data_IF_800695658611
#
_entry.id   IF_800695658611
#
_cell.length_a   1.000
_cell.length_b   1.000
_cell.length_c   1.000
_cell.angle_alpha   90.00
_cell.angle_beta   90.00
_cell.angle_gamma   90.00
#
_symmetry.space_group_name_H-M   'P 1'
#
loop_
_entity.id
_entity.type
_entity.pdbx_description
1 polymer ?
#
# COMPACT_ATOMS: atom_id res chain seq x y z
N UNK A 1 -27.61 14.71 -0.48
CA UNK A 1 -25.98 15.22 0.57
C UNK A 1 -25.00 15.53 -0.55
N UNK A 2 -23.92 15.91 -0.17
CA UNK A 2 -23.20 16.41 -1.04
C UNK A 2 -21.61 15.48 -0.69
N UNK A 3 -20.95 15.15 -1.28
CA UNK A 3 -19.37 14.05 -1.38
C UNK A 3 -18.33 14.86 -2.21
N UNK A 4 -17.22 14.04 -1.70
CA UNK A 4 -16.24 14.57 -2.81
C UNK A 4 -15.99 13.50 -3.34
N UNK A 5 -15.86 13.27 -4.85
CA UNK A 5 -15.11 12.55 -5.78
C UNK A 5 -14.03 13.02 -5.73
N UNK A 6 -13.11 11.79 -6.74
CA UNK A 6 -12.11 12.05 -7.59
C UNK A 6 -12.20 11.24 -8.89
N UNK A 7 -12.05 12.37 -10.08
CA UNK A 7 -12.37 12.14 -11.36
C UNK A 7 -11.03 11.80 -11.86
N UNK A 8 -11.62 10.70 -13.50
CA UNK A 8 -10.39 10.21 -13.75
C UNK A 8 -9.00 10.73 -14.54
N UNK A 9 -9.21 11.90 -14.41
CA UNK A 9 -8.05 12.79 -14.43
C UNK A 9 -7.68 13.59 -13.27
N UNK A 10 -7.89 13.08 -11.86
CA UNK A 10 -7.94 12.82 -10.77
C UNK A 10 -8.22 14.48 -9.66
N UNK A 11 -8.73 14.84 -10.42
CA UNK A 11 -9.33 16.13 -10.24
C UNK A 11 -10.81 15.76 -8.69
N UNK A 12 -10.23 16.47 -7.78
CA UNK A 12 -11.41 16.40 -6.69
C UNK A 12 -12.56 17.59 -6.82
N UNK A 13 -13.82 16.63 -7.20
CA UNK A 13 -14.97 17.66 -7.64
C UNK A 13 -15.94 17.04 -6.48
N UNK A 14 -17.30 17.88 -6.10
CA UNK A 14 -18.40 17.73 -5.36
C UNK A 14 -19.72 17.28 -6.06
N UNK A 15 -19.93 16.20 -5.89
CA UNK A 15 -21.16 15.56 -6.29
C UNK A 15 -22.41 15.48 -5.12
N UNK A 16 -23.47 15.77 -6.11
CA UNK A 16 -25.23 15.51 -4.92
C UNK A 16 -25.53 13.89 -4.92
N UNK A 17 -25.54 13.46 -4.10
CA UNK A 17 -25.89 11.80 -4.11
C UNK A 17 -27.26 11.84 -3.25
N UNK A 18 -27.64 10.60 -3.04
CA UNK A 18 -28.77 10.26 -1.95
C UNK A 18 -28.05 9.05 -1.03
N UNK A 19 -28.62 9.00 0.54
CA UNK A 19 -28.34 7.79 1.02
C UNK A 19 -28.06 6.91 0.26
N UNK A 20 -29.04 6.42 -0.46
CA UNK A 20 -28.99 4.80 -0.89
C UNK A 20 -27.79 4.44 -2.07
N UNK A 21 -27.97 5.56 -2.69
CA UNK A 21 -26.28 5.91 -3.72
C UNK A 21 -25.00 5.35 -3.08
N UNK A 22 -25.13 6.62 -1.27
CA UNK A 22 -23.88 6.25 -0.57
C UNK A 22 -23.28 4.39 -0.58
N UNK A 23 -24.63 4.19 -0.17
CA UNK A 23 -24.53 2.65 0.90
C UNK A 23 -24.97 1.88 -0.68
N UNK A 24 -24.48 1.61 -1.73
CA UNK A 24 -24.90 0.65 -2.73
C UNK A 24 -24.09 0.87 -4.34
N UNK A 25 -23.98 2.28 -4.22
CA UNK A 25 -22.68 2.54 -5.41
C UNK A 25 -21.64 1.86 -5.84
N UNK A 26 -21.39 0.98 -6.12
CA UNK A 26 -20.37 0.51 -6.49
C UNK A 26 -19.33 1.61 -7.54
N UNK A 27 -19.76 2.16 -8.39
CA UNK A 27 -19.31 3.36 -9.54
C UNK A 27 -18.32 4.47 -8.08
N UNK A 28 -19.86 5.09 -7.43
CA UNK A 28 -19.33 6.08 -6.44
C UNK A 28 -18.02 5.32 -5.54
N UNK A 29 -18.17 4.47 -4.86
CA UNK A 29 -17.44 3.92 -3.73
C UNK A 29 -15.52 4.38 -4.37
N UNK A 30 -15.75 3.63 -5.62
CA UNK A 30 -14.55 3.48 -6.73
C UNK A 30 -13.41 5.01 -6.73
N UNK A 31 -14.37 5.58 -6.88
CA UNK A 31 -14.14 7.27 -6.76
C UNK A 31 -14.10 8.05 -5.56
N UNK A 32 -13.67 7.45 -4.22
CA UNK A 32 -13.74 8.12 -3.03
C UNK A 32 -12.14 7.39 -2.20
N UNK A 33 -11.58 8.52 -1.98
CA UNK A 33 -10.46 7.86 -1.04
C UNK A 33 -10.80 8.00 0.12
N UNK A 34 -10.05 7.42 1.17
CA UNK A 34 -10.21 7.76 2.67
C UNK A 34 -10.60 9.50 3.10
N UNK A 35 -9.62 9.82 2.58
CA UNK A 35 -9.90 11.87 3.16
C UNK A 35 -11.47 11.82 2.61
N UNK A 36 -11.97 11.98 1.53
CA UNK A 36 -13.43 11.98 1.02
C UNK A 36 -14.09 11.07 1.97
N UNK A 37 -14.08 10.39 2.40
CA UNK A 37 -15.32 9.46 3.07
C UNK A 37 -14.79 9.94 4.56
N UNK A 38 -13.87 10.52 5.18
CA UNK A 38 -13.69 10.83 6.55
C UNK A 38 -14.66 12.22 6.86
N UNK A 39 -14.59 12.69 5.43
CA UNK A 39 -15.82 14.11 5.26
C UNK A 39 -17.03 13.84 5.22
N UNK A 40 -17.62 12.83 4.98
CA UNK A 40 -19.00 12.17 4.96
C UNK A 40 -19.61 12.85 6.49
N UNK A 41 -20.32 12.78 6.69
CA UNK A 41 -21.17 12.85 7.99
C UNK A 41 -21.34 11.51 8.69
N UNK A 42 -21.09 11.19 9.92
CA UNK A 42 -20.79 9.94 10.51
C UNK A 42 -21.99 9.18 10.74
N UNK A 43 -23.16 9.23 10.91
CA UNK A 43 -24.31 9.24 10.60
C UNK A 43 -24.96 8.03 9.10
N UNK A 44 -24.31 8.42 7.63
CA UNK A 44 -24.32 7.71 6.81
C UNK A 44 -22.76 7.48 6.63
N UNK A 45 -21.88 7.66 6.89
CA UNK A 45 -20.62 6.71 6.64
C UNK A 45 -20.25 5.20 7.27
N UNK A 46 -20.75 5.69 8.33
CA UNK A 46 -20.63 3.55 8.93
C UNK A 46 -21.22 2.85 8.59
N UNK A 47 -22.35 3.27 8.09
CA UNK A 47 -23.61 1.90 7.20
C UNK A 47 -23.02 1.89 5.78
N UNK A 48 -22.49 3.25 5.17
CA UNK A 48 -21.79 2.54 3.51
C UNK A 48 -20.31 2.07 3.94
N UNK A 49 -19.39 2.35 4.96
CA UNK A 49 -18.97 1.67 4.93
C UNK A 49 -18.60 0.02 5.17
N UNK A 50 -20.09 -0.14 5.92
CA UNK A 50 -20.42 -1.62 6.37
C UNK A 50 -20.69 -2.11 5.75
N UNK A 51 -21.47 -1.31 4.37
CA UNK A 51 -22.42 -2.25 3.17
C UNK A 51 -20.82 -2.19 2.16
N UNK A 52 -20.19 -1.39 2.12
CA UNK A 52 -18.77 -1.88 1.35
C UNK A 52 -17.65 -2.60 1.63
N UNK A 53 -17.37 -2.98 3.22
CA UNK A 53 -16.67 -3.98 3.82
C UNK A 53 -17.43 -5.19 3.47
N UNK A 54 -18.81 -5.66 3.66
CA UNK A 54 -19.40 -6.84 3.29
C UNK A 54 -19.27 -7.08 1.52
N UNK A 55 -20.00 -6.16 0.87
CA UNK A 55 -19.62 -6.39 -0.60
C UNK A 55 -18.36 -6.96 -1.27
N UNK A 56 -17.12 -6.63 -0.35
CA UNK A 56 -15.86 -6.94 -0.90
C UNK A 56 -15.29 -8.41 0.22
N UNK A 57 -16.38 -8.72 1.16
CA UNK A 57 -15.55 -9.56 1.95
C UNK A 57 -14.70 -10.68 1.14
N UNK A 58 -14.88 -11.52 0.13
CA UNK A 58 -14.13 -12.54 -0.52
C UNK A 58 -12.60 -12.05 -0.24
N UNK A 59 -12.37 -10.79 -0.98
CA UNK A 59 -10.81 -9.82 -0.71
C UNK A 59 -10.44 -10.43 0.98
N UNK A 60 -10.79 -10.76 1.78
CA UNK A 60 -10.53 -11.12 2.98
C UNK A 60 -10.20 -12.80 3.23
N UNK A 61 -11.02 -12.98 2.44
CA UNK A 61 -10.69 -14.87 2.61
C UNK A 61 -8.84 -15.05 2.58
N UNK A 62 -8.21 -14.76 2.06
CA UNK A 62 -6.41 -15.05 1.53
C UNK A 62 -6.49 -14.76 0.53
N UNK A 63 -4.68 -15.35 0.14
CA UNK A 63 -4.26 -15.68 -1.18
C UNK A 63 -5.01 -16.35 -2.28
N UNK A 64 -5.82 -17.10 -1.80
CA UNK A 64 -6.95 -17.26 -2.31
C UNK A 64 -7.54 -16.51 -3.78
N UNK A 65 -7.70 -15.51 -3.33
CA UNK A 65 -8.59 -14.84 -3.75
C UNK A 65 -7.79 -13.53 -4.77
N UNK A 66 -6.80 -13.26 -4.34
CA UNK A 66 -5.82 -12.59 -4.74
C UNK A 66 -5.09 -12.68 -6.13
N UNK A 67 -4.17 -13.95 -6.02
CA UNK A 67 -3.46 -14.58 -6.97
C UNK A 67 -3.83 -14.39 -8.22
N UNK A 68 -5.67 -14.64 -8.22
CA UNK A 68 -6.02 -14.69 -10.00
C UNK A 68 -6.56 -13.17 -9.96
N UNK A 69 -6.43 -12.31 -9.02
CA UNK A 69 -6.72 -10.87 -10.18
C UNK A 69 -5.83 -10.06 -10.88
N UNK A 70 -6.59 -9.50 -12.18
CA UNK A 70 -4.83 -8.61 -12.64
C UNK A 70 -5.29 -7.27 -12.23
N UNK A 71 -4.09 -6.44 -12.25
CA UNK A 71 -4.61 -5.22 -11.97
C UNK A 71 -5.71 -4.27 -12.38
N UNK A 72 -5.97 -4.62 -13.40
CA UNK A 72 -7.68 -4.22 -13.87
C UNK A 72 -8.76 -4.77 -13.20
N UNK A 73 -8.65 -6.09 -12.19
CA UNK A 73 -9.74 -6.51 -11.68
C UNK A 73 -9.32 -5.71 -10.21
N UNK A 74 -8.23 -5.04 -9.32
CA UNK A 74 -7.92 -3.96 -9.15
C UNK A 74 -8.68 -2.38 -8.81
N UNK A 75 -8.54 -2.14 -9.91
CA UNK A 75 -9.25 -1.03 -10.27
C UNK A 75 -10.44 -0.88 -10.06
N UNK A 76 -11.46 -1.74 -9.98
CA UNK A 76 -12.58 -1.43 -9.64
C UNK A 76 -12.90 -2.21 -7.76
N UNK A 77 -11.91 -2.18 -7.25
CA UNK A 77 -12.11 -2.10 -5.72
C UNK A 77 -11.51 -0.82 -5.74
N UNK A 78 -12.45 -0.47 -4.38
CA UNK A 78 -12.32 0.95 -3.68
C UNK A 78 -11.10 1.43 -3.12
N UNK A 79 -10.87 2.33 -3.15
CA UNK A 79 -9.26 2.69 -2.24
C UNK A 79 -9.34 1.81 -1.10
N UNK A 80 -10.61 2.50 -0.26
CA UNK A 80 -10.12 1.71 1.09
C UNK A 80 -10.09 0.47 1.06
N UNK A 81 -11.03 -0.54 0.71
CA UNK A 81 -10.85 -1.62 0.57
C UNK A 81 -9.78 -2.18 0.30
N UNK A 82 -9.03 -2.00 -0.94
CA UNK A 82 -7.60 -2.53 -1.46
C UNK A 82 -7.06 -2.21 -0.88
N UNK A 83 -6.73 -0.91 -0.25
CA UNK A 83 -5.73 -0.63 1.17
C UNK A 83 -5.43 -1.98 2.21
N UNK A 84 -6.80 -1.98 2.53
CA UNK A 84 -7.20 -3.00 3.78
C UNK A 84 -6.18 -4.89 2.96
N UNK A 85 -6.75 -5.02 2.07
CA UNK A 85 -6.48 -6.11 1.20
C UNK A 85 -4.43 -6.29 1.11
N UNK A 86 -3.96 -5.17 0.51
CA UNK A 86 -2.46 -4.44 0.58
C UNK A 86 -1.76 -4.61 1.72
N UNK A 87 -2.54 -4.41 3.25
CA UNK A 87 -1.83 -4.71 4.28
C UNK A 87 -1.81 -6.73 4.55
N UNK A 88 -2.64 -7.17 4.31
CA UNK A 88 -2.56 -8.17 4.70
C UNK A 88 -1.54 -9.21 3.99
N UNK A 89 -1.77 -8.92 2.56
CA UNK A 89 -0.80 -9.22 1.66
C UNK A 89 0.63 -8.96 1.80
N UNK A 90 0.85 -7.46 2.43
CA UNK A 90 2.32 -7.39 2.97
C UNK A 90 3.03 -8.40 4.03
N UNK A 91 2.00 -8.51 5.13
CA UNK A 91 1.65 -9.53 6.05
C UNK A 91 2.04 -10.95 5.84
N UNK A 92 1.08 -11.20 4.71
CA UNK A 92 0.89 -13.00 3.98
C UNK A 92 2.66 -12.85 3.40
N UNK A 93 3.37 -12.25 2.79
CA UNK A 93 4.83 -11.92 2.35
C UNK A 93 5.83 -11.65 3.12
N UNK A 94 5.46 -10.81 4.21
CA UNK A 94 6.80 -10.84 5.16
C UNK A 94 6.61 -12.12 6.35
N UNK A 95 5.85 -12.86 5.99
CA UNK A 95 5.68 -14.12 6.87
C UNK A 95 6.64 -15.10 5.99
N UNK A 96 6.03 -15.50 4.63
CA UNK A 96 6.11 -16.11 3.72
C UNK A 96 7.69 -15.90 3.34
N UNK A 97 8.28 -14.72 3.48
CA UNK A 97 9.24 -14.71 2.82
C UNK A 97 10.59 -14.70 4.07
N UNK A 98 9.86 -14.64 5.23
CA UNK A 98 10.83 -15.12 6.95
C UNK A 98 11.45 -13.57 6.84
N UNK A 99 10.90 -12.28 6.53
CA UNK A 99 11.41 -11.43 6.61
C UNK A 99 12.38 -10.69 7.71
N UNK A 100 13.20 -10.55 8.25
CA UNK A 100 13.82 -10.19 9.68
C UNK A 100 13.84 -11.22 10.20
N UNK A 101 13.79 -12.43 10.34
CA UNK A 101 13.74 -13.66 10.65
C UNK A 101 15.01 -13.73 11.27
N UNK A 102 16.22 -13.83 10.10
CA UNK A 102 17.75 -13.81 10.43
C UNK A 102 17.86 -12.89 11.48
N UNK A 103 17.52 -11.76 11.64
CA UNK A 103 17.83 -10.72 13.28
C UNK A 103 17.04 -10.81 14.07
N UNK A 104 16.30 -11.38 14.14
CA UNK A 104 15.00 -12.00 15.42
C UNK A 104 13.88 -10.80 15.45
N UNK A 105 14.04 -10.34 14.53
CA UNK A 105 12.62 -9.45 14.41
C UNK A 105 11.16 -10.06 14.49
N UNK A 106 10.60 -9.48 15.06
CA UNK A 106 9.22 -9.71 14.72
C UNK A 106 8.27 -9.64 13.62
N UNK A 107 8.29 -10.70 12.65
CA UNK A 107 7.56 -10.19 11.48
C UNK A 107 6.19 -9.26 11.40
N UNK A 108 5.35 -8.60 12.42
CA UNK A 108 4.63 -8.01 12.44
C UNK A 108 5.18 -7.15 12.48
N UNK A 109 6.19 -6.03 13.08
CA UNK A 109 6.62 -5.06 13.26
C UNK A 109 7.38 -4.63 12.06
N UNK A 110 7.71 -5.74 10.97
CA UNK A 110 8.40 -5.25 10.12
C UNK A 110 7.10 -5.43 9.17
N UNK A 111 6.19 -6.20 8.84
CA UNK A 111 4.95 -5.91 8.35
C UNK A 111 4.32 -4.81 7.80
N UNK A 112 4.17 -4.15 9.29
CA UNK A 112 3.89 -2.86 9.45
C UNK A 112 4.78 -1.81 8.78
N UNK A 113 5.87 -1.94 8.82
CA UNK A 113 6.94 -0.89 8.79
C UNK A 113 6.64 -0.56 6.37
N UNK A 114 6.89 -1.99 6.18
CA UNK A 114 6.53 -2.46 4.91
C UNK A 114 5.61 -1.59 4.56
N UNK A 115 4.50 -1.69 5.25
CA UNK A 115 3.00 -0.85 4.73
C UNK A 115 2.98 0.48 4.65
N UNK A 116 3.52 0.91 5.84
CA UNK A 116 3.91 1.95 6.33
C UNK A 116 4.86 3.39 5.14
N UNK A 117 5.74 2.37 4.54
CA UNK A 117 6.56 2.55 3.37
C UNK A 117 5.50 2.52 2.27
N UNK A 118 4.84 1.74 2.03
CA UNK A 118 3.54 1.77 0.73
C UNK A 118 2.96 3.00 0.76
N UNK A 119 2.15 2.53 2.18
CA UNK A 119 1.29 4.02 2.20
C UNK A 119 1.99 5.60 1.94
N UNK A 120 3.35 5.80 1.98
CA UNK A 120 4.52 6.85 2.32
C UNK A 120 4.50 7.15 0.66
N UNK A 121 4.86 6.09 0.05
CA UNK A 121 5.13 6.28 -1.57
C UNK A 121 3.70 6.30 -2.43
N UNK A 122 2.72 5.56 -2.35
CA UNK A 122 1.61 5.90 -3.04
C UNK A 122 0.32 5.82 -2.54
N UNK A 123 0.33 6.24 -1.08
CA UNK A 123 -1.23 5.61 -0.30
C UNK A 123 -1.92 4.84 -0.78
N UNK A 124 -1.17 3.89 -1.12
CA UNK A 124 -1.92 2.70 -1.96
C UNK A 124 -2.59 2.49 -2.63
N UNK A 125 -2.00 3.92 -3.97
CA UNK A 125 -2.40 3.51 -5.36
C UNK A 125 -1.35 3.01 -6.23
N UNK A 126 -2.12 1.32 -6.32
CA UNK A 126 -1.46 0.76 -6.97
C UNK A 126 -0.76 1.18 -8.82
N UNK A 127 -1.67 2.07 -9.18
CA UNK A 127 -1.08 2.27 -10.65
C UNK A 127 -1.01 3.84 -10.38
N UNK A 128 0.08 4.06 -9.30
CA UNK A 128 1.14 5.15 -9.14
C UNK A 128 2.45 5.21 -10.12
N UNK A 129 2.11 6.22 -10.60
CA UNK A 129 3.45 6.82 -11.52
C UNK A 129 3.66 8.02 -11.21
N UNK A 130 5.58 7.90 -11.59
CA UNK A 130 6.23 8.98 -11.35
C UNK A 130 7.31 8.89 -11.91
N UNK A 131 7.67 10.25 -12.54
CA UNK A 131 8.77 9.94 -13.81
C UNK A 131 9.71 11.53 -13.56
N UNK A 132 10.65 10.96 -13.03
CA UNK A 132 11.47 12.82 -12.97
C UNK A 132 12.12 13.08 -13.86
N UNK A 133 12.71 14.29 -13.67
CA UNK A 133 13.11 15.38 -14.79
C UNK A 133 13.78 14.56 -16.09
N UNK A 134 14.43 13.78 -15.75
CA UNK A 134 15.69 12.85 -16.05
C UNK A 134 15.50 11.20 -16.89
N UNK A 135 13.43 11.40 -16.67
CA UNK A 135 13.04 9.80 -17.59
C UNK A 135 13.14 9.01 -16.32
N UNK A 136 13.36 8.94 -15.47
CA UNK A 136 13.44 7.36 -14.43
C UNK A 136 12.21 7.37 -13.87
N UNK A 137 11.59 6.57 -13.84
CA UNK A 137 10.36 5.84 -13.35
C UNK A 137 10.19 5.05 -12.20
N UNK A 138 9.05 5.69 -11.17
CA UNK A 138 9.08 5.40 -10.07
C UNK A 138 7.51 4.31 -10.32
N UNK A 139 7.27 3.00 -9.62
CA UNK A 139 6.10 2.26 -10.21
C UNK A 139 5.24 1.62 -8.81
N UNK A 140 4.18 2.21 -9.26
CA UNK A 140 3.34 1.31 -9.08
C UNK A 140 2.98 1.67 -6.75
N UNK A 141 2.82 0.53 -6.45
CA UNK A 141 2.22 0.92 -4.86
C UNK A 141 3.45 0.95 -4.09
N UNK A 142 4.66 0.86 -4.01
CA UNK A 142 5.78 0.34 -3.85
C UNK A 142 7.45 1.54 -4.63
N UNK A 143 6.55 2.46 -5.53
CA UNK A 143 7.55 3.27 -6.33
C UNK A 143 8.67 2.82 -6.65
N UNK A 144 8.58 1.36 -6.88
CA UNK A 144 9.45 0.60 -7.32
C UNK A 144 10.47 1.68 -8.58
N UNK A 145 11.55 2.23 -8.34
CA UNK A 145 12.96 3.05 -9.44
C UNK A 145 13.00 1.94 -10.72
N UNK A 146 13.88 3.00 -11.81
CA UNK A 146 14.47 1.84 -12.19
C UNK A 146 15.81 1.39 -11.61
N UNK A 147 16.15 1.58 -11.08
CA UNK A 147 17.19 1.15 -9.87
C UNK A 147 16.88 -0.16 -9.35
N UNK A 148 15.55 -0.49 -8.30
CA UNK A 148 14.82 -1.22 -7.92
C UNK A 148 14.45 -2.29 -8.96
N UNK A 149 14.41 -2.02 -10.04
CA UNK A 149 13.99 -2.87 -10.98
C UNK A 149 15.06 -3.87 -11.59
N UNK A 150 16.21 -2.99 -11.49
CA UNK A 150 17.74 -3.33 -12.06
C UNK A 150 18.06 -4.04 -11.08
N UNK A 151 17.92 -3.86 -9.92
CA UNK A 151 18.94 -4.94 -8.62
C UNK A 151 17.56 -6.07 -8.61
N UNK A 152 16.33 -6.43 -9.09
CA UNK A 152 15.35 -7.35 -8.91
C UNK A 152 15.80 -8.42 -10.06
N UNK A 153 15.86 -7.49 -11.24
CA UNK A 153 16.43 -8.35 -12.66
C UNK A 153 17.67 -9.01 -12.10
N UNK A 154 18.60 -8.40 -11.69
CA UNK A 154 19.90 -8.86 -10.97
C UNK A 154 20.00 -10.02 -9.84
N UNK A 155 19.10 -9.91 -9.18
CA UNK A 155 18.69 -10.87 -7.90
C UNK A 155 18.45 -12.29 -8.86
N UNK A 156 17.17 -12.28 -9.80
CA UNK A 156 16.47 -12.89 -10.59
C UNK A 156 18.12 -13.70 -11.65
N UNK A 157 18.66 -13.56 -12.17
CA UNK A 157 19.71 -13.41 -12.49
C UNK A 157 20.95 -14.28 -11.93
N UNK A 158 21.17 -14.21 -10.63
CA UNK A 158 21.76 -15.17 -9.47
C UNK A 158 21.02 -15.78 -8.78
N UNK A 159 19.48 -16.71 -9.44
CA UNK A 159 18.87 -17.17 -8.72
C UNK A 159 18.49 -16.92 -7.33
N UNK A 160 18.32 -15.69 -6.91
CA UNK A 160 17.85 -15.38 -5.70
C UNK A 160 16.00 -15.26 -5.61
N UNK A 161 15.78 -15.08 -6.75
CA UNK A 161 14.66 -14.71 -6.89
C UNK A 161 13.83 -15.54 -7.99
N UNK A 162 13.07 -16.70 -7.39
CA UNK A 162 12.15 -17.70 -8.84
C UNK A 162 11.47 -17.58 -9.27
N UNK A 163 10.97 -15.80 -10.01
CA UNK A 163 10.32 -15.47 -10.42
C UNK A 163 10.68 -14.11 -11.13
N UNK A 164 10.74 -13.55 -12.36
CA UNK A 164 11.00 -12.22 -12.91
C UNK A 164 9.82 -11.57 -13.01
N UNK A 165 9.49 -10.39 -12.74
CA UNK A 165 8.85 -9.31 -12.75
C UNK A 165 8.53 -9.01 -14.31
N UNK A 166 7.93 -8.55 -15.01
CA UNK A 166 7.29 -7.45 -15.98
C UNK A 166 6.69 -6.43 -15.50
N UNK A 167 6.94 -5.24 -16.49
CA UNK A 167 6.11 -4.39 -15.99
C UNK A 167 4.61 -3.52 -15.21
N UNK A 168 4.04 -4.76 -15.75
CA UNK A 168 2.82 -5.15 -15.40
C UNK A 168 2.43 -5.35 -13.83
N UNK A 169 3.71 -6.21 -13.68
CA UNK A 169 3.87 -7.03 -12.37
C UNK A 169 3.77 -5.73 -11.02
N UNK A 170 4.32 -4.87 -11.57
CA UNK A 170 4.76 -3.51 -10.33
C UNK A 170 3.36 -2.86 -10.44
N UNK A 171 2.05 -2.97 -11.41
CA UNK A 171 1.14 -2.36 -11.02
C UNK A 171 -0.19 -3.29 -10.50
N UNK A 172 0.37 -4.90 -10.42
CA UNK A 172 -0.32 -5.82 -9.72
C UNK A 172 -0.54 -6.18 -8.65
N UNK A 173 -1.22 -5.28 -7.49
CA UNK A 173 -0.98 -5.56 -6.07
C UNK A 173 -0.50 -6.64 -5.68
N UNK A 174 -0.91 -7.98 -5.98
CA UNK A 174 -0.31 -9.19 -5.99
C UNK A 174 1.27 -9.24 -5.46
N UNK A 175 1.27 -8.91 -6.20
CA UNK A 175 3.37 -8.84 -7.27
C UNK A 175 3.95 -7.68 -6.73
N UNK A 176 3.14 -6.42 -6.62
CA UNK A 176 3.92 -5.16 -6.20
C UNK A 176 4.09 -5.18 -4.62
N UNK A 177 3.33 -5.73 -3.87
CA UNK A 177 3.57 -6.64 -2.33
C UNK A 177 4.18 -6.97 -2.08
N UNK A 178 4.62 -8.21 -2.90
CA UNK A 178 5.89 -8.84 -2.99
C UNK A 178 6.87 -8.96 -3.53
N UNK A 179 6.53 -7.20 -4.17
CA UNK A 179 8.15 -6.90 -4.48
C UNK A 179 8.39 -6.12 -3.36
N UNK A 180 7.90 -5.28 -3.28
CA UNK A 180 8.58 -3.93 -1.70
C UNK A 180 8.64 -5.32 -0.48
N UNK A 181 8.44 -6.22 -0.28
CA UNK A 181 8.54 -6.76 0.63
C UNK A 181 9.85 -7.62 0.64
N UNK A 182 10.12 -7.97 -0.64
CA UNK A 182 11.74 -8.32 -1.38
C UNK A 182 12.93 -7.62 -1.13
N UNK A 183 12.07 -6.51 -1.72
CA UNK A 183 13.02 -5.08 -1.30
C UNK A 183 13.49 -4.68 -0.33
N UNK A 184 12.38 -4.52 0.67
CA UNK A 184 12.79 -4.11 2.15
C UNK A 184 13.55 -5.30 2.63
N UNK A 185 13.54 -6.64 2.53
CA UNK A 185 14.29 -7.66 2.79
C UNK A 185 15.81 -7.71 2.51
N UNK A 186 16.22 -7.12 1.11
CA UNK A 186 17.53 -6.60 0.80
C UNK A 186 17.80 -5.91 1.67
N UNK A 187 17.43 -4.43 1.64
CA UNK A 187 17.68 -3.42 2.54
C UNK A 187 18.38 -3.58 3.60
N UNK A 188 17.15 -4.25 4.43
CA UNK A 188 17.38 -4.91 6.04
C UNK A 188 18.76 -6.10 6.10
N UNK A 189 19.16 -6.40 5.13
CA UNK A 189 20.21 -7.42 4.96
C UNK A 189 21.72 -6.55 4.80
N UNK A 190 21.41 -5.31 4.09
CA UNK A 190 22.31 -4.33 3.86
C UNK A 190 22.39 -3.40 4.63
N UNK A 191 21.53 -3.64 5.53
CA UNK A 191 21.74 -2.96 7.22
C UNK A 191 21.56 -3.92 8.09
N UNK A 192 22.41 -4.94 8.38
CA UNK A 192 22.45 -5.60 9.25
C UNK A 192 20.95 -5.52 10.35
N UNK A 193 19.92 -5.84 9.93
CA UNK A 193 18.65 -6.06 10.65
C UNK A 193 18.21 -4.80 11.50
N UNK A 194 19.23 -3.28 11.00
CA UNK A 194 18.42 -1.87 11.33
C UNK A 194 17.71 -1.53 10.89
N UNK A 195 16.09 -1.70 10.93
CA UNK A 195 15.18 -1.32 10.20
C UNK A 195 14.91 0.07 9.77
N UNK A 196 15.44 1.33 10.66
CA UNK A 196 15.42 3.13 10.21
C UNK A 196 16.43 3.00 8.85
N UNK A 197 17.83 2.28 9.45
CA UNK A 197 18.63 2.16 8.37
C UNK A 197 17.85 1.47 6.92
N UNK A 198 17.17 0.53 6.77
CA UNK A 198 16.82 0.07 5.79
C UNK A 198 15.57 0.37 5.18
N UNK A 199 14.76 1.02 6.28
CA UNK A 199 13.88 2.19 5.27
C UNK A 199 14.31 3.68 5.13
N UNK A 200 15.76 4.14 5.21
CA UNK A 200 16.25 5.40 4.40
C UNK A 200 17.10 4.33 3.22
N UNK A 201 17.29 3.52 3.05
CA UNK A 201 18.17 2.27 2.49
C UNK A 201 17.14 2.17 1.31
N UNK A 202 16.10 1.95 1.72
CA UNK A 202 14.64 1.44 0.59
C UNK A 202 14.57 2.54 -0.66
N UNK A 203 14.26 4.22 -0.06
CA UNK A 203 14.16 5.49 -0.72
C UNK A 203 15.86 5.66 -1.51
N UNK A 204 17.05 5.49 -0.52
CA UNK A 204 17.72 6.32 -1.23
C UNK A 204 19.14 5.66 -2.07
N UNK A 205 18.63 4.22 -1.51
CA UNK A 205 20.33 2.81 -1.28
C UNK A 205 21.23 3.17 -0.19
N UNK A 206 21.60 2.27 -0.22
CA UNK A 206 22.27 2.23 1.23
C UNK A 206 23.36 3.06 1.35
N UNK A 207 24.07 3.00 0.18
CA UNK A 207 24.96 4.09 0.14
C UNK A 207 24.90 5.67 0.84
N UNK A 208 23.42 6.18 0.19
CA UNK A 208 22.72 6.84 0.66
C UNK A 208 21.79 7.26 1.65
N UNK A 209 21.95 6.32 2.60
CA UNK A 209 20.86 5.99 3.62
C UNK A 209 20.94 7.28 4.97
N UNK A 210 22.36 7.80 4.79
CA UNK A 210 22.56 8.72 5.95
C UNK A 210 22.54 10.06 5.54
N UNK A 211 21.96 10.07 4.41
CA UNK A 211 21.64 12.07 3.80
C UNK A 211 20.29 12.54 4.29
N UNK A 212 20.47 13.97 4.20
CA UNK A 212 18.99 14.21 5.07
C UNK A 212 17.63 14.06 4.29
N UNK A 213 17.89 13.82 2.68
CA UNK A 213 16.27 12.87 2.15
C UNK A 213 15.93 12.11 2.62
N UNK A 214 16.95 10.98 3.39
CA UNK A 214 16.84 9.57 4.23
C UNK A 214 16.58 9.80 5.43
N UNK A 215 16.57 10.84 5.89
CA UNK A 215 16.34 11.60 7.25
C UNK A 215 14.60 12.46 6.87
N UNK A 216 14.47 12.90 6.20
CA UNK A 216 13.02 13.48 6.10
C UNK A 216 12.20 12.36 5.67
N UNK A 217 12.55 11.48 4.67
CA UNK A 217 11.99 9.73 3.94
C UNK A 217 11.51 9.05 5.32
N UNK A 218 12.49 8.69 6.32
CA UNK A 218 12.17 7.69 7.80
C UNK A 218 11.17 8.65 8.52
N UNK A 219 11.29 9.73 8.79
CA UNK A 219 10.50 10.61 9.22
C UNK A 219 8.81 10.36 9.15
N UNK A 220 9.18 10.60 7.75
CA UNK A 220 7.80 10.39 7.27
C UNK A 220 6.67 9.18 7.54
N UNK A 221 8.01 8.32 7.02
CA UNK A 221 7.08 6.49 7.25
C UNK A 221 6.93 6.37 8.63
N UNK A 222 8.31 6.84 9.65
CA UNK A 222 7.51 6.61 11.05
C UNK A 222 6.36 7.65 11.38
N UNK A 223 5.87 8.98 10.77
CA UNK A 223 5.05 9.62 11.30
C UNK A 223 3.65 8.57 10.33
N UNK A 224 3.62 8.20 9.56
CA UNK A 224 2.19 7.29 8.70
C UNK A 224 2.16 6.06 9.62
N UNK A 225 3.17 5.33 9.98
CA UNK A 225 3.16 3.90 11.29
C UNK A 225 2.26 4.35 12.13
N UNK A 226 2.87 5.11 12.86
CA UNK A 226 2.18 6.20 14.12
C UNK A 226 0.93 6.23 13.91
N UNK A 227 0.14 7.11 12.94
CA UNK A 227 -0.73 7.82 12.67
C UNK A 227 -2.00 6.93 12.49
N UNK A 228 -1.53 5.88 11.09
CA UNK A 228 -2.21 5.10 10.90
C UNK A 228 -2.13 3.99 11.01
N UNK A 229 -1.33 3.24 11.02
CA UNK A 229 -1.25 1.56 11.78
C UNK A 229 -1.19 1.61 12.97
N UNK A 230 -0.48 2.42 14.17
CA UNK A 230 -0.59 1.95 15.04
C UNK A 230 -1.86 2.56 16.29
N UNK A 231 -1.70 3.99 16.00
CA UNK A 231 -2.97 4.43 16.73
C UNK A 231 -4.02 4.98 16.00
N UNK A 232 -3.83 4.53 14.81
CA UNK A 232 -5.51 4.66 13.94
C UNK A 232 -6.33 6.40 14.67
N UNK A 233 -5.12 6.88 14.19
CA UNK A 233 -5.91 8.25 15.00
C UNK A 233 -6.60 9.46 14.15
N UNK A 234 -5.96 9.18 12.84
CA UNK A 234 -6.03 10.45 12.03
C UNK A 234 -7.22 10.03 10.85
N UNK A 235 -8.02 9.11 10.56
CA UNK A 235 -9.18 8.70 9.98
C UNK A 235 -9.98 7.96 10.56
N UNK A 236 -10.94 8.22 10.69
CA UNK A 236 -11.61 7.69 11.12
C UNK A 236 -12.60 6.11 10.26
N UNK A 237 -12.36 6.57 9.15
CA UNK A 237 -12.81 5.96 7.92
C UNK A 237 -11.45 4.80 8.18
N UNK A 238 -10.31 4.78 8.39
CA UNK A 238 -9.15 4.02 7.81
C UNK A 238 -9.74 3.24 9.56
N UNK A 239 -9.78 3.68 10.79
CA UNK A 239 -9.92 2.84 11.90
C UNK A 239 -11.22 2.21 12.14
N UNK A 240 -12.29 2.23 10.98
CA UNK A 240 -13.11 1.36 11.00
C UNK A 240 -12.88 0.82 10.63
N UNK A 241 -12.53 0.39 9.10
CA UNK A 241 -12.57 -0.56 8.40
C UNK A 241 -11.24 -1.38 9.05
N UNK A 242 -10.19 -1.21 9.47
CA UNK A 242 -8.92 -1.80 10.12
C UNK A 242 -9.91 -2.47 11.24
N UNK A 243 -10.70 -2.29 11.74
CA UNK A 243 -11.60 -2.78 13.11
C UNK A 243 -12.35 -4.33 12.11
N UNK A 244 -13.54 -3.39 11.25
CA UNK A 244 -14.28 -4.16 10.77
C UNK A 244 -13.85 -5.86 10.35
N UNK A 245 -12.55 -5.56 9.14
CA UNK A 245 -12.00 -6.09 8.44
C UNK A 245 -10.59 -6.92 9.15
N UNK A 246 -10.27 -6.55 10.13
CA UNK A 246 -9.47 -7.40 10.77
C UNK A 246 -8.02 -7.07 10.12
N UNK A 247 -7.42 -5.74 9.20
CA UNK A 247 -6.36 -5.80 8.70
C UNK A 247 -4.58 -5.63 9.41
N UNK A 248 -5.02 -5.48 10.71
CA UNK A 248 -3.91 -4.88 11.45
C UNK A 248 -4.10 -5.96 12.45
#
# INVERSE_FOLDING_TARGET
MAITITTPDWTKVRETVTVDQLHSDHRLWRQMHFGDWDGVDPAYRTTALQAMARSYEQLFRGPGSWHHMTAEDWDDVPQPVRSMAYLRMIWHWARMEGVGAEFGLVPEHVAQTIGAIVMAESWFEHRAFNQNQWGNRDLGLAQCSDYCREEIAAMVARCELLFRPTEADYFNPWMATRIATLWFRRELRLAEGDVDLATRAYHRGIAHAHDEKADIYVARVQQVLDRYIRAQGKSETWRFLVREIGAL
#
